data_IF_502423846344
#
_entry.id   IF_502423846344
#
_cell.length_a   1.000
_cell.length_b   1.000
_cell.length_c   1.000
_cell.angle_alpha   90.00
_cell.angle_beta   90.00
_cell.angle_gamma   90.00
#
_symmetry.space_group_name_H-M   'P 1'
#
loop_
_entity.id
_entity.type
_entity.pdbx_description
1 polymer ?
#
# COMPACT_ATOMS: atom_id res chain seq x y z
N UNK A 1 9.49 -1.42 -12.39
CA UNK A 1 10.16 0.36 -12.55
C UNK A 1 9.60 1.93 -12.25
N UNK A 2 8.11 1.41 -13.10
CA UNK A 2 7.29 2.87 -13.05
C UNK A 2 6.37 2.81 -11.45
N UNK A 3 6.68 2.37 -10.68
CA UNK A 3 5.62 2.86 -9.22
C UNK A 3 6.43 3.69 -9.01
N UNK A 4 7.31 3.43 -8.32
CA UNK A 4 7.83 4.76 -7.59
C UNK A 4 8.30 6.27 -8.32
N UNK A 5 8.28 5.92 -9.07
CA UNK A 5 8.34 7.47 -10.00
C UNK A 5 6.82 7.97 -9.98
N UNK A 6 5.60 7.23 -10.65
CA UNK A 6 4.65 7.57 -10.49
C UNK A 6 4.08 7.98 -9.25
N UNK A 7 4.07 7.48 -8.12
CA UNK A 7 3.97 7.54 -6.99
C UNK A 7 4.34 9.38 -6.39
N UNK A 8 5.61 8.88 -6.62
CA UNK A 8 6.40 10.53 -6.14
C UNK A 8 5.61 11.73 -7.20
N UNK A 9 5.96 11.50 -8.00
CA UNK A 9 5.26 12.54 -9.38
C UNK A 9 3.66 12.69 -8.91
N UNK A 10 2.74 11.70 -8.49
CA UNK A 10 1.68 12.38 -7.84
C UNK A 10 1.47 12.77 -6.58
N UNK A 11 2.50 12.57 -5.69
CA UNK A 11 2.49 12.99 -3.95
C UNK A 11 2.83 14.78 -4.47
N UNK A 12 4.09 14.21 -5.09
CA UNK A 12 4.58 16.03 -6.09
C UNK A 12 3.48 16.60 -5.96
N UNK A 13 2.62 16.57 -7.01
CA UNK A 13 1.74 17.24 -7.65
C UNK A 13 0.62 17.57 -6.85
N UNK A 14 0.10 16.60 -5.78
CA UNK A 14 -0.85 17.08 -4.78
C UNK A 14 -0.21 18.01 -3.74
N UNK A 15 0.71 17.96 -3.55
CA UNK A 15 1.45 18.91 -2.34
C UNK A 15 1.98 20.47 -3.04
N UNK A 16 2.54 20.34 -4.58
CA UNK A 16 2.25 21.56 -5.26
C UNK A 16 0.56 22.54 -5.33
N UNK A 17 0.08 21.41 -5.12
CA UNK A 17 -1.07 22.02 -4.97
C UNK A 17 -2.29 22.02 -3.46
N UNK A 18 -1.33 22.26 -2.76
CA UNK A 18 -1.69 22.47 -1.20
C UNK A 18 -2.76 21.40 -0.62
N UNK A 19 -2.47 20.31 -1.55
CA UNK A 19 -3.36 19.20 -0.92
C UNK A 19 -2.80 17.99 -0.27
N UNK A 20 -3.09 17.55 1.12
CA UNK A 20 -2.42 16.68 1.61
C UNK A 20 -2.90 15.24 1.15
N UNK A 21 -1.84 14.32 0.96
CA UNK A 21 -1.69 13.18 0.73
C UNK A 21 -1.90 12.64 2.61
N UNK A 22 -2.86 11.85 2.33
CA UNK A 22 -3.54 11.11 3.66
C UNK A 22 -2.46 10.11 3.58
N UNK A 23 -1.94 9.25 2.11
CA UNK A 23 -1.28 8.27 2.48
C UNK A 23 -1.27 7.06 1.46
N UNK A 24 -0.77 6.13 1.03
CA UNK A 24 -0.30 5.30 0.32
C UNK A 24 -1.14 3.71 0.51
N UNK A 25 -2.37 3.06 -0.64
CA UNK A 25 -2.64 1.48 -0.53
C UNK A 25 -1.83 0.79 -1.94
N UNK A 26 -1.25 0.06 -1.70
CA UNK A 26 -0.68 -1.12 -2.60
C UNK A 26 -1.84 -1.64 -3.12
N UNK A 27 -2.56 -1.63 -3.88
CA UNK A 27 -3.79 -1.65 -4.69
C UNK A 27 -3.77 -3.45 -5.21
N UNK A 28 -2.62 -3.99 -5.39
CA UNK A 28 -2.46 -5.45 -5.56
C UNK A 28 -0.72 -5.95 -5.09
N UNK A 29 -1.03 -7.03 -3.99
CA UNK A 29 0.14 -6.84 -3.54
C UNK A 29 0.17 -8.97 -3.84
N UNK A 30 1.37 -9.52 -4.32
CA UNK A 30 1.70 -10.81 -4.49
C UNK A 30 1.83 -11.40 -3.29
N UNK A 31 1.03 -13.22 -3.69
CA UNK A 31 1.37 -13.77 -2.44
C UNK A 31 2.66 -14.29 -2.22
N UNK A 32 3.68 -13.83 -3.52
CA UNK A 32 5.74 -14.45 -3.29
C UNK A 32 6.00 -13.22 -4.14
N UNK A 33 6.48 -11.89 -3.61
CA UNK A 33 6.39 -10.60 -3.78
C UNK A 33 8.22 -10.94 -4.17
N UNK A 34 8.58 -10.48 -5.69
CA UNK A 34 9.76 -10.23 -5.98
C UNK A 34 10.87 -9.39 -5.48
N UNK A 35 12.11 -9.41 -5.73
CA UNK A 35 12.97 -8.26 -4.78
C UNK A 35 12.71 -6.90 -5.24
N UNK A 36 12.22 -6.89 -6.25
CA UNK A 36 11.59 -5.12 -7.15
C UNK A 36 10.55 -5.16 -6.19
N UNK A 37 9.56 -5.72 -5.96
CA UNK A 37 8.23 -5.44 -5.34
C UNK A 37 8.84 -5.22 -3.70
N UNK A 38 9.35 -6.05 -2.60
CA UNK A 38 10.15 -5.80 -1.70
C UNK A 38 10.73 -4.49 -1.65
N UNK A 39 11.76 -3.93 -2.54
CA UNK A 39 12.27 -2.43 -2.18
C UNK A 39 11.37 -1.86 -2.60
N UNK A 40 10.40 -1.66 -3.49
CA UNK A 40 9.24 -0.87 -3.54
C UNK A 40 8.80 -0.11 -2.82
N UNK A 41 8.31 -1.96 -1.72
CA UNK A 41 7.32 -1.52 -0.26
C UNK A 41 8.35 -0.23 0.74
N UNK A 42 9.78 -1.04 0.47
CA UNK A 42 10.33 -0.10 1.60
C UNK A 42 10.19 1.33 1.19
N UNK A 43 10.49 1.38 -0.39
CA UNK A 43 11.08 3.27 -0.79
C UNK A 43 9.20 3.93 -0.71
N UNK A 44 8.37 3.35 -0.40
CA UNK A 44 7.42 4.40 -1.04
C UNK A 44 7.24 5.31 -0.34
N UNK A 45 6.74 5.03 1.29
CA UNK A 45 6.79 5.99 2.36
C UNK A 45 7.99 7.18 1.76
N UNK A 46 9.15 7.17 1.56
CA UNK A 46 10.06 7.96 2.15
C UNK A 46 10.00 9.08 0.08
N UNK A 47 9.55 8.02 -0.67
CA UNK A 47 9.29 9.08 -2.15
C UNK A 47 8.37 9.51 -2.34
N UNK A 48 6.97 9.22 -1.34
CA UNK A 48 5.80 10.00 -1.22
C UNK A 48 5.59 10.80 -0.47
N UNK A 49 6.43 10.68 1.28
CA UNK A 49 6.30 11.65 2.37
C UNK A 49 4.95 11.33 3.09
N UNK A 50 4.56 10.47 2.51
CA UNK A 50 3.46 9.95 2.77
C UNK A 50 2.99 8.15 3.54
N UNK A 51 2.57 7.96 4.82
CA UNK A 51 1.82 6.82 5.34
C UNK A 51 1.41 5.45 4.36
N UNK A 52 1.97 4.76 4.59
CA UNK A 52 1.75 3.03 4.13
C UNK A 52 0.69 2.88 5.10
N UNK A 53 -0.92 2.65 4.04
CA UNK A 53 -2.07 2.56 4.87
C UNK A 53 -2.95 1.45 4.58
N UNK A 54 -1.97 0.37 3.61
CA UNK A 54 -2.63 -0.72 3.24
C UNK A 54 -1.79 -1.40 2.26
N UNK A 55 -2.09 -3.14 2.01
CA UNK A 55 -1.57 -3.38 1.06
C UNK A 55 -2.97 -4.85 0.73
N UNK A 56 -3.78 -4.49 -0.82
CA UNK A 56 -4.30 -5.51 -0.80
C UNK A 56 -3.79 -6.77 -1.23
N UNK A 57 -4.55 -7.91 -1.52
CA UNK A 57 -3.45 -9.03 -1.75
C UNK A 57 -3.71 -9.53 -3.26
N UNK A 58 -3.11 -9.60 -3.89
CA UNK A 58 -3.45 -10.15 -5.40
C UNK A 58 -4.58 -10.57 -5.71
N UNK A 59 -5.48 -10.40 -6.84
CA UNK A 59 -6.96 -11.35 -6.64
C UNK A 59 -7.68 -11.03 -5.48
N UNK A 60 -7.92 -9.96 -4.69
CA UNK A 60 -9.16 -9.66 -4.29
C UNK A 60 -10.24 -9.14 -4.87
N UNK A 61 -9.92 -8.95 -5.64
CA UNK A 61 -10.94 -8.67 -6.96
C UNK A 61 -12.17 -9.97 -7.31
N UNK A 62 -11.37 -11.20 -7.29
CA UNK A 62 -12.16 -12.67 -7.38
C UNK A 62 -12.75 -12.98 -6.44
N UNK A 63 -12.99 -12.41 -5.25
CA UNK A 63 -13.61 -12.71 -3.89
C UNK A 63 -15.15 -12.81 -3.77
N UNK A 64 -15.72 -13.77 -3.12
CA UNK A 64 -16.97 -13.76 -3.25
C UNK A 64 -16.94 -12.40 -1.95
N UNK A 65 -18.16 -11.65 -2.44
CA UNK A 65 -18.55 -10.73 -1.70
C UNK A 65 -18.28 -10.73 0.22
N UNK A 66 -18.91 -12.04 0.68
CA UNK A 66 -18.83 -12.26 1.94
C UNK A 66 -17.31 -12.68 2.44
N UNK A 67 -16.34 -13.11 1.72
CA UNK A 67 -15.27 -13.52 1.63
C UNK A 67 -14.41 -11.87 1.81
N UNK A 68 -14.97 -11.01 0.74
CA UNK A 68 -14.11 -9.87 0.78
C UNK A 68 -14.58 -9.16 1.85
N UNK A 69 -16.01 -9.30 1.94
CA UNK A 69 -15.71 -8.37 3.40
C UNK A 69 -15.22 -9.07 4.70
N UNK A 70 -14.88 -10.19 4.78
CA UNK A 70 -14.28 -10.37 6.00
C UNK A 70 -12.49 -10.31 6.21
N UNK A 71 -12.19 -10.33 4.86
CA UNK A 71 -11.03 -10.37 4.49
C UNK A 71 -10.63 -8.77 4.96
N UNK A 72 -11.45 -7.90 3.94
CA UNK A 72 -10.69 -6.38 4.05
C UNK A 72 -10.65 -5.75 5.14
N UNK A 73 -10.69 -5.62 6.29
CA UNK A 73 -10.08 -4.95 7.36
C UNK A 73 -9.01 -5.46 7.99
N UNK A 74 -8.26 -6.99 7.36
CA UNK A 74 -7.09 -7.24 7.69
C UNK A 74 -5.74 -6.57 6.57
N UNK A 75 -6.58 -5.99 5.78
CA UNK A 75 -5.83 -5.05 4.27
C UNK A 75 -5.16 -3.60 4.64
N UNK A 76 -6.00 -3.08 5.47
CA UNK A 76 -6.08 -1.56 5.59
C UNK A 76 -5.92 -1.06 7.07
N UNK A 77 -4.81 0.04 7.41
CA UNK A 77 -4.87 0.46 8.59
C UNK A 77 -6.13 1.17 9.05
N UNK A 78 -5.84 0.95 10.74
CA UNK A 78 -6.66 1.42 11.63
C UNK A 78 -7.51 3.28 11.18
N UNK A 79 -6.49 3.89 10.88
CA UNK A 79 -7.01 5.11 9.67
C UNK A 79 -8.13 4.88 8.65
N UNK A 80 -8.34 3.62 8.31
CA UNK A 80 -9.38 3.17 7.22
C UNK A 80 -10.33 1.83 7.54
N UNK A 81 -10.35 2.19 8.99
CA UNK A 81 -11.22 1.16 9.25
C UNK A 81 -10.87 -0.13 9.50
N UNK A 82 -9.17 -0.72 9.26
CA UNK A 82 -9.03 -1.73 9.29
C UNK A 82 -8.32 -2.18 10.67
N UNK A 83 -7.44 -3.61 10.46
CA UNK A 83 -6.64 -3.48 11.34
C UNK A 83 -4.97 -4.42 11.14
N UNK A 84 -4.63 -3.45 9.68
CA UNK A 84 -3.80 -3.96 9.02
C UNK A 84 -2.45 -3.21 9.83
N UNK A 85 -1.44 -3.41 10.08
CA UNK A 85 -0.12 -2.58 10.61
C UNK A 85 0.96 -2.42 9.65
N UNK A 86 1.60 -1.23 9.18
CA UNK A 86 2.43 -1.09 8.32
C UNK A 86 3.75 -1.50 8.49
N UNK A 87 4.16 -1.59 9.48
CA UNK A 87 5.46 -2.24 10.58
C UNK A 87 5.80 -3.97 10.19
N UNK A 88 4.54 -4.54 11.18
CA UNK A 88 4.69 -5.54 11.04
C UNK A 88 4.78 -5.96 9.36
N UNK A 89 4.15 -5.80 8.27
CA UNK A 89 4.15 -5.77 7.26
C UNK A 89 5.72 -5.66 6.44
N UNK A 90 6.40 -4.39 6.58
CA UNK A 90 7.23 -4.12 6.21
C UNK A 90 8.34 -5.48 6.93
N UNK A 91 8.18 -5.98 8.21
CA UNK A 91 9.08 -6.97 8.84
C UNK A 91 8.81 -7.88 7.86
N UNK A 92 7.80 -8.48 7.93
CA UNK A 92 7.15 -10.16 7.16
C UNK A 92 7.92 -9.87 5.81
N UNK A 93 7.46 -8.24 5.05
CA UNK A 93 8.13 -8.58 3.15
C UNK A 93 9.35 -8.40 3.18
N UNK A 94 10.16 -7.77 4.53
CA UNK A 94 11.51 -8.06 4.22
C UNK A 94 12.78 -8.89 3.62
N UNK A 95 13.36 -8.44 2.78
CA UNK A 95 14.15 -9.69 1.52
C UNK A 95 14.77 -10.35 2.50
#
# INVERSE_FOLDING_TARGET
LGTLNVTELTARELRGRGLDLAGVVIGSWPAEPDLASRCNLLDLPDVTGAPLLGAVPAGAGTLEPAGFRASAPHWLAPRLEGTWDAETFRVREAP
#
